data_IF_785655712070
#
_entry.id   IF_785655712070
#
_cell.length_a   1.000
_cell.length_b   1.000
_cell.length_c   1.000
_cell.angle_alpha   90.00
_cell.angle_beta   90.00
_cell.angle_gamma   90.00
#
_symmetry.space_group_name_H-M   'P 1'
#
loop_
_entity.id
_entity.type
_entity.pdbx_description
1 polymer ?
#
# COMPACT_ATOMS: atom_id res chain seq x y z
N UNK A 1 -9.00 -7.37 -1.18
CA UNK A 1 -10.27 -7.38 -1.60
C UNK A 1 -11.08 -6.09 -1.22
N UNK A 2 -11.27 -6.08 0.31
CA UNK A 2 -12.45 -5.01 0.96
C UNK A 2 -12.29 -3.47 0.57
N UNK A 3 -11.08 -2.85 -0.18
CA UNK A 3 -10.81 -1.86 -0.63
C UNK A 3 -11.23 -1.83 -1.86
N UNK A 4 -11.41 -2.69 -3.11
CA UNK A 4 -12.47 -2.49 -4.22
C UNK A 4 -13.52 -2.60 -4.25
N UNK A 5 -13.43 -3.60 -3.19
CA UNK A 5 -15.34 -3.69 -2.78
C UNK A 5 -15.77 -2.47 -2.21
N UNK A 6 -15.37 -2.21 -1.91
CA UNK A 6 -15.52 -0.64 -1.59
C UNK A 6 -16.12 0.99 -2.45
N UNK A 7 -14.79 0.91 -3.32
CA UNK A 7 -14.53 1.14 -4.52
C UNK A 7 -15.51 0.93 -5.56
N UNK A 8 -15.96 -0.22 -5.97
CA UNK A 8 -16.98 -0.68 -6.48
C UNK A 8 -18.83 -0.26 -5.83
N UNK A 9 -18.75 -0.45 -4.62
CA UNK A 9 -19.83 0.44 -4.01
C UNK A 9 -19.86 1.62 -3.99
N UNK A 10 -19.40 2.12 -4.22
CA UNK A 10 -18.94 3.76 -4.23
C UNK A 10 -19.70 4.21 -6.03
N UNK A 11 -19.10 3.50 -7.05
CA UNK A 11 -19.11 3.52 -8.05
C UNK A 11 -20.68 3.63 -8.06
N UNK A 12 -21.45 2.46 -7.82
CA UNK A 12 -22.65 1.52 -7.82
C UNK A 12 -23.30 2.77 -7.20
N UNK A 13 -22.83 3.45 -5.92
CA UNK A 13 -24.18 4.42 -5.49
C UNK A 13 -24.03 5.47 -6.51
N UNK A 14 -22.91 6.07 -6.92
CA UNK A 14 -22.64 7.17 -7.48
C UNK A 14 -23.27 7.84 -8.88
N UNK A 15 -23.43 6.74 -9.61
CA UNK A 15 -24.34 6.18 -10.52
C UNK A 15 -25.14 7.14 -11.00
N UNK A 16 -26.14 7.14 -10.16
CA UNK A 16 -27.23 7.31 -10.40
C UNK A 16 -27.42 9.29 -10.10
N UNK A 17 -26.24 9.78 -9.72
CA UNK A 17 -25.96 11.11 -9.67
C UNK A 17 -25.13 11.54 -10.93
N UNK A 18 -24.52 10.84 -11.01
CA UNK A 18 -23.89 11.08 -12.82
C UNK A 18 -25.03 11.18 -14.05
N UNK A 19 -25.94 10.09 -13.37
CA UNK A 19 -26.92 9.81 -14.72
C UNK A 19 -27.60 11.06 -14.59
N UNK A 20 -27.85 11.16 -13.79
CA UNK A 20 -28.72 12.59 -13.56
C UNK A 20 -28.60 14.06 -14.31
N UNK A 21 -27.03 13.67 -13.73
CA UNK A 21 -26.47 15.12 -14.28
C UNK A 21 -26.14 15.38 -15.82
N UNK A 22 -25.99 14.03 -16.56
CA UNK A 22 -26.07 13.49 -17.65
C UNK A 22 -27.36 14.36 -18.33
N UNK A 23 -28.51 13.68 -17.78
CA UNK A 23 -29.52 13.88 -18.38
C UNK A 23 -30.09 15.59 -17.99
N UNK A 24 -29.57 16.03 -17.21
CA UNK A 24 -30.05 17.58 -17.54
C UNK A 24 -29.03 18.26 -18.36
N UNK A 25 -28.02 18.32 -18.05
CA UNK A 25 -27.08 18.21 -19.46
C UNK A 25 -28.07 18.38 -21.09
N UNK A 26 -28.36 17.18 -21.37
CA UNK A 26 -28.79 16.73 -22.56
C UNK A 26 -30.41 17.31 -22.64
N UNK A 27 -30.80 18.23 -21.42
CA UNK A 27 -32.23 18.51 -21.80
C UNK A 27 -31.52 20.23 -22.04
N UNK A 28 -30.38 20.87 -21.68
CA UNK A 28 -29.84 22.24 -22.40
C UNK A 28 -29.29 22.11 -23.51
N UNK A 29 -28.76 21.06 -24.12
CA UNK A 29 -28.36 21.11 -25.25
C UNK A 29 -29.37 21.11 -26.63
N UNK A 30 -30.38 21.20 -26.26
CA UNK A 30 -31.52 21.39 -27.42
C UNK A 30 -30.78 21.09 -28.79
N UNK A 31 -31.91 20.71 -29.91
CA UNK A 31 -31.18 20.66 -31.22
C UNK A 31 -31.04 22.29 -31.84
N UNK A 32 -30.10 22.51 -32.89
CA UNK A 32 -29.37 23.47 -33.10
C UNK A 32 -31.02 24.22 -34.14
N UNK A 33 -31.91 23.71 -34.25
CA UNK A 33 -32.97 24.30 -34.33
C UNK A 33 -33.82 24.98 -33.20
N UNK A 34 -33.98 24.56 -32.13
CA UNK A 34 -34.91 24.78 -31.01
C UNK A 34 -33.68 24.79 -29.81
N UNK A 35 -32.32 25.52 -29.48
CA UNK A 35 -32.13 25.40 -27.75
C UNK A 35 -32.95 25.57 -27.04
N UNK A 36 -32.85 24.61 -25.76
CA UNK A 36 -33.67 24.88 -24.70
C UNK A 36 -32.38 25.63 -23.79
N UNK A 37 -33.47 26.12 -23.70
CA UNK A 37 -32.27 26.82 -22.19
C UNK A 37 -33.10 26.37 -20.89
N UNK A 38 -31.67 25.75 -20.17
CA UNK A 38 -31.94 25.40 -18.76
C UNK A 38 -32.83 26.52 -17.89
N UNK A 39 -33.80 25.79 -17.06
CA UNK A 39 -34.15 26.59 -16.20
C UNK A 39 -33.23 26.66 -15.00
N UNK A 40 -33.74 27.95 -14.10
CA UNK A 40 -32.54 28.17 -12.61
C UNK A 40 -32.56 27.28 -12.09
N UNK A 41 -33.56 26.20 -11.24
CA UNK A 41 -33.44 25.34 -10.87
C UNK A 41 -32.61 24.12 -11.21
N UNK A 42 -32.47 23.77 -12.61
CA UNK A 42 -31.87 22.70 -13.26
C UNK A 42 -30.34 23.39 -13.36
N UNK A 43 -30.02 24.78 -13.78
CA UNK A 43 -28.70 25.09 -13.34
C UNK A 43 -27.73 24.78 -11.60
N UNK A 44 -28.94 25.14 -11.09
CA UNK A 44 -28.95 25.23 -9.55
C UNK A 44 -28.13 23.54 -8.77
N UNK A 45 -29.32 23.08 -9.66
CA UNK A 45 -29.33 21.07 -9.60
C UNK A 45 -27.56 20.62 -10.22
N UNK A 46 -27.53 21.40 -11.33
CA UNK A 46 -26.02 21.00 -11.79
C UNK A 46 -25.01 21.12 -10.88
N UNK A 47 -24.73 22.47 -10.59
CA UNK A 47 -23.78 23.04 -9.93
C UNK A 47 -24.02 22.03 -8.07
N UNK A 48 -24.63 21.69 -7.60
CA UNK A 48 -24.71 20.62 -6.53
C UNK A 48 -24.48 19.47 -6.47
N UNK A 49 -25.09 19.08 -7.37
CA UNK A 49 -24.00 17.28 -8.08
C UNK A 49 -22.90 17.85 -8.35
N UNK A 50 -22.67 18.70 -9.11
CA UNK A 50 -21.08 18.85 -9.83
C UNK A 50 -20.04 19.05 -8.21
N UNK A 51 -20.73 19.70 -7.60
CA UNK A 51 -19.64 20.20 -6.28
C UNK A 51 -19.83 19.16 -5.40
N UNK A 52 -20.59 18.50 -5.21
CA UNK A 52 -20.95 17.28 -4.13
C UNK A 52 -20.50 15.89 -4.48
N UNK A 53 -20.50 15.74 -5.83
CA UNK A 53 -19.97 14.39 -6.22
C UNK A 53 -19.14 14.79 -7.44
N UNK A 54 -18.40 15.70 -7.60
CA UNK A 54 -16.59 16.34 -7.70
C UNK A 54 -17.03 15.25 -8.82
N UNK A 55 -18.23 16.01 -10.11
CA UNK A 55 -18.48 15.39 -11.30
C UNK A 55 -17.46 15.81 -12.41
N UNK A 56 -16.60 15.37 -13.25
CA UNK A 56 -15.46 16.21 -14.29
C UNK A 56 -16.36 15.16 -15.58
N UNK A 57 -15.71 16.22 -16.21
CA UNK A 57 -15.98 15.99 -17.66
C UNK A 57 -16.09 14.81 -18.45
N UNK A 58 -14.29 14.57 -18.28
CA UNK A 58 -14.35 12.90 -18.65
C UNK A 58 -14.84 11.80 -18.26
N UNK A 59 -15.95 11.64 -16.99
CA UNK A 59 -16.69 10.92 -16.62
C UNK A 59 -17.82 11.03 -17.65
N UNK A 60 -17.80 11.94 -18.17
CA UNK A 60 -19.36 11.93 -18.87
C UNK A 60 -19.48 11.42 -20.06
N UNK A 61 -18.40 10.83 -20.45
CA UNK A 61 -18.01 9.75 -21.30
C UNK A 61 -17.82 8.56 -21.79
N UNK A 62 -18.29 8.38 -20.26
CA UNK A 62 -18.83 6.81 -19.66
C UNK A 62 -20.17 6.81 -20.26
N UNK A 63 -20.63 4.91 -20.78
CA UNK A 63 -21.50 4.44 -21.05
C UNK A 63 -22.28 5.04 -19.47
N UNK A 64 -23.69 5.29 -19.48
CA UNK A 64 -24.80 4.84 -18.33
C UNK A 64 -24.48 3.74 -17.09
N UNK A 65 -24.12 2.61 -17.72
CA UNK A 65 -23.96 1.73 -16.94
C UNK A 65 -22.55 1.47 -16.14
N UNK A 66 -21.47 2.59 -16.63
CA UNK A 66 -20.65 3.08 -15.86
C UNK A 66 -20.23 4.09 -15.23
N UNK A 67 -21.37 5.06 -15.33
CA UNK A 67 -21.20 6.53 -14.83
C UNK A 67 -20.75 7.10 -13.72
N UNK A 68 -20.99 5.89 -12.73
CA UNK A 68 -19.96 6.21 -11.31
C UNK A 68 -18.89 5.80 -11.41
N UNK A 69 -18.02 5.48 -12.02
CA UNK A 69 -16.26 4.67 -12.35
C UNK A 69 -15.91 6.04 -12.97
N UNK A 70 -14.36 5.50 -12.44
CA UNK A 70 -13.55 6.24 -12.82
C UNK A 70 -13.40 6.70 -14.36
N UNK A 71 -12.71 8.25 -15.23
CA UNK A 71 -13.06 7.92 -15.97
C UNK A 71 -12.14 7.06 -17.87
N UNK A 72 -11.49 6.78 -17.03
CA UNK A 72 -10.68 5.90 -17.99
C UNK A 72 -10.37 4.39 -17.50
N UNK A 73 -11.86 4.19 -17.27
CA UNK A 73 -12.30 2.80 -16.63
C UNK A 73 -12.78 1.86 -17.80
N UNK A 74 -12.78 1.92 -19.34
CA UNK A 74 -13.16 1.20 -19.83
C UNK A 74 -12.17 1.00 -20.88
N UNK A 75 -11.27 -0.42 -21.18
CA UNK A 75 -9.95 -0.64 -21.74
C UNK A 75 -8.70 -0.68 -20.64
N UNK A 76 -9.73 -0.66 -19.02
CA UNK A 76 -8.22 -1.15 -18.23
C UNK A 76 -8.60 -2.35 -18.06
N UNK A 77 -7.32 -3.38 -17.48
CA UNK A 77 -7.92 -4.51 -16.91
C UNK A 77 -8.64 -4.94 -15.92
N UNK A 78 -9.11 -4.24 -15.05
CA UNK A 78 -10.40 -4.43 -14.22
C UNK A 78 -11.68 -4.23 -15.15
N UNK A 79 -11.64 -3.37 -16.60
CA UNK A 79 -12.81 -3.62 -17.17
C UNK A 79 -12.94 -4.41 -18.15
N UNK A 80 -12.05 -5.31 -17.46
CA UNK A 80 -12.21 -6.75 -18.59
C UNK A 80 -11.92 -7.75 -18.11
N UNK A 81 -12.55 -7.74 -16.40
CA UNK A 81 -12.20 -8.61 -15.12
C UNK A 81 -11.10 -9.29 -14.74
N UNK A 82 -10.36 -8.60 -15.15
CA UNK A 82 -8.62 -8.97 -14.65
C UNK A 82 -8.47 -7.86 -13.35
N UNK A 83 -8.27 -8.94 -12.31
CA UNK A 83 -7.35 -8.31 -10.91
C UNK A 83 -5.78 -8.15 -11.20
N UNK A 84 -5.34 -7.43 -9.98
CA UNK A 84 -3.76 -7.15 -10.67
C UNK A 84 -3.05 -8.80 -10.22
N UNK A 85 -3.49 -9.50 -9.26
CA UNK A 85 -2.99 -11.22 -9.46
C UNK A 85 -3.37 -11.96 -10.25
N UNK A 86 -4.37 -11.47 -11.56
CA UNK A 86 -4.49 -12.62 -12.66
C UNK A 86 -3.74 -11.74 -13.22
N UNK A 87 -3.22 -10.49 -13.58
CA UNK A 87 -2.12 -10.00 -14.94
C UNK A 87 -0.89 -10.31 -14.36
N UNK A 88 -0.52 -10.90 -13.10
CA UNK A 88 0.58 -11.88 -12.55
C UNK A 88 0.71 -13.45 -12.39
N UNK A 89 -0.35 -13.72 -13.27
CA UNK A 89 -0.59 -15.56 -12.83
C UNK A 89 -0.88 -15.90 -11.37
N UNK A 90 -0.89 -15.11 -10.52
CA UNK A 90 -0.97 -16.02 -9.50
C UNK A 90 -2.56 -16.15 -9.29
N UNK A 91 -2.82 -17.29 -8.48
CA UNK A 91 -4.16 -17.39 -7.79
C UNK A 91 -4.47 -16.91 -6.45
N UNK A 92 -5.44 -16.48 -6.02
CA UNK A 92 -5.78 -15.96 -4.60
C UNK A 92 -5.73 -17.39 -3.86
N UNK A 93 -6.31 -17.19 -2.68
CA UNK A 93 -6.20 -18.16 -1.70
C UNK A 93 -7.70 -19.26 -2.23
N UNK A 94 -7.45 -20.30 -1.29
CA UNK A 94 -8.78 -20.90 -2.28
C UNK A 94 -10.57 -20.83 -1.68
N UNK A 95 -10.07 -20.41 -0.22
CA UNK A 95 -11.03 -19.77 0.57
C UNK A 95 -11.97 -18.61 0.25
N UNK A 96 -10.99 -17.84 -0.75
CA UNK A 96 -11.62 -16.28 -1.05
C UNK A 96 -11.88 -16.13 -2.63
N UNK A 97 -11.89 -17.32 -3.34
CA UNK A 97 -12.13 -17.54 -4.71
C UNK A 97 -13.69 -17.05 -4.97
N UNK A 98 -14.68 -17.84 -3.85
CA UNK A 98 -15.84 -17.32 -4.58
C UNK A 98 -16.11 -15.98 -4.36
N UNK A 99 -15.94 -15.09 -3.23
CA UNK A 99 -15.80 -13.83 -2.66
C UNK A 99 -14.89 -13.13 -4.44
N UNK A 100 -14.19 -13.26 -4.71
CA UNK A 100 -13.00 -13.12 -5.62
C UNK A 100 -14.47 -12.68 -7.36
N UNK A 101 -14.94 -14.23 -7.19
CA UNK A 101 -15.59 -14.20 -8.70
C UNK A 101 -16.98 -13.65 -8.52
N UNK A 102 -17.13 -13.31 -7.20
CA UNK A 102 -18.45 -12.32 -6.93
C UNK A 102 -18.37 -11.00 -7.20
N UNK A 103 -17.36 -10.65 -6.64
CA UNK A 103 -16.83 -9.27 -6.77
C UNK A 103 -16.27 -8.83 -8.09
N UNK A 104 -15.41 -9.77 -8.86
CA UNK A 104 -15.25 -9.77 -10.44
C UNK A 104 -17.12 -9.30 -11.15
N UNK A 105 -17.84 -9.84 -11.10
CA UNK A 105 -19.36 -9.76 -11.96
C UNK A 105 -20.00 -8.50 -11.25
N UNK A 106 -19.80 -8.47 -9.72
CA UNK A 106 -20.06 -7.01 -9.60
C UNK A 106 -19.41 -5.84 -10.02
N UNK A 107 -18.02 -5.86 -10.27
CA UNK A 107 -16.78 -4.62 -10.61
C UNK A 107 -17.48 -4.67 -12.70
N UNK A 108 -17.75 -6.22 -13.65
CA UNK A 108 -17.82 -6.12 -14.72
C UNK A 108 -19.34 -4.99 -14.62
N UNK A 109 -20.49 -5.51 -14.03
CA UNK A 109 -21.49 -4.96 -14.06
C UNK A 109 -22.09 -3.24 -13.33
N UNK A 110 -20.90 -3.02 -12.32
CA UNK A 110 -21.29 -1.47 -11.96
C UNK A 110 -19.95 -0.62 -11.89
N UNK A 111 -18.81 -1.09 -12.64
CA UNK A 111 -17.50 -0.48 -12.87
C UNK A 111 -16.87 0.00 -10.88
N UNK A 112 -16.07 0.64 -11.00
CA UNK A 112 -15.00 0.73 -9.72
C UNK A 112 -14.98 2.40 -9.99
N UNK A 113 -15.00 3.08 -8.77
CA UNK A 113 -14.50 4.06 -8.76
C UNK A 113 -13.03 4.68 -8.37
N UNK A 114 -12.59 4.00 -8.41
CA UNK A 114 -10.76 4.21 -7.92
C UNK A 114 -9.92 3.14 -9.34
N UNK A 115 -9.35 4.43 -9.39
CA UNK A 115 -8.28 3.22 -10.38
C UNK A 115 -6.81 2.66 -10.02
N UNK A 116 -6.57 3.00 -8.73
CA UNK A 116 -5.81 2.62 -7.83
C UNK A 116 -6.24 3.12 -6.60
N UNK A 117 -5.99 1.70 -5.61
CA UNK A 117 -6.59 1.52 -4.30
C UNK A 117 -5.54 1.31 -3.35
N UNK A 118 -4.11 0.62 -3.46
CA UNK A 118 -3.39 0.04 -2.75
C UNK A 118 -1.66 0.70 -2.81
N UNK A 119 -1.65 1.60 -2.35
CA UNK A 119 0.36 1.61 -2.18
C UNK A 119 0.32 1.63 -0.96
N UNK A 120 1.82 1.14 -0.80
CA UNK A 120 2.73 0.45 1.17
C UNK A 120 3.60 1.50 0.97
N UNK A 121 3.73 2.72 1.28
CA UNK A 121 4.42 3.60 1.59
C UNK A 121 5.00 3.14 2.64
N UNK A 122 6.73 4.37 2.83
CA UNK A 122 7.51 4.45 4.39
C UNK A 122 7.07 4.61 5.00
N UNK A 123 6.08 5.14 5.62
CA UNK A 123 5.33 5.31 7.05
C UNK A 123 6.33 6.15 7.68
N UNK A 124 7.13 6.35 7.44
CA UNK A 124 8.29 6.98 8.47
C UNK A 124 7.99 7.75 9.31
N UNK A 125 6.84 8.75 9.77
CA UNK A 125 6.70 9.25 10.95
C UNK A 125 5.67 8.61 11.47
N UNK A 126 4.53 7.85 11.04
CA UNK A 126 3.32 7.29 11.79
C UNK A 126 3.87 6.06 12.30
N UNK A 127 4.98 5.29 11.56
CA UNK A 127 5.77 4.21 12.59
C UNK A 127 5.68 4.56 13.52
N UNK A 128 6.78 5.64 13.68
CA UNK A 128 6.83 5.89 15.06
C UNK A 128 5.93 6.17 16.12
N UNK A 129 4.84 7.32 15.47
CA UNK A 129 4.15 7.78 16.53
C UNK A 129 3.17 5.86 17.35
N UNK A 130 3.14 5.34 16.55
CA UNK A 130 2.77 3.73 16.48
C UNK A 130 3.59 3.00 17.41
N UNK A 131 4.82 3.64 17.35
CA UNK A 131 6.09 2.63 17.86
C UNK A 131 5.88 1.30 17.17
N UNK A 132 6.08 1.26 15.98
CA UNK A 132 6.76 0.01 14.78
C UNK A 132 7.84 0.82 14.07
N UNK A 133 7.73 0.03 13.16
CA UNK A 133 8.90 -0.17 12.35
C UNK A 133 8.51 0.52 10.91
N UNK A 134 9.02 1.29 10.27
CA UNK A 134 9.14 1.75 9.03
C UNK A 134 9.19 0.12 8.10
N UNK A 135 8.04 0.56 7.04
CA UNK A 135 7.75 -0.32 5.58
C UNK A 135 7.30 -1.80 6.21
N UNK A 136 7.69 -2.77 5.62
CA UNK A 136 7.35 -4.03 5.99
C UNK A 136 8.46 -4.56 6.11
N UNK A 137 9.93 -4.35 6.54
CA UNK A 137 10.67 -5.07 7.05
C UNK A 137 11.02 -4.91 8.63
N UNK A 138 12.29 -5.72 9.06
CA UNK A 138 12.32 -5.86 10.18
C UNK A 138 12.99 -4.88 10.93
N UNK A 139 13.47 -4.31 12.03
CA UNK A 139 13.86 -3.74 12.91
C UNK A 139 15.25 -3.40 12.20
N UNK A 140 15.90 -1.76 12.45
CA UNK A 140 17.57 -1.90 12.02
C UNK A 140 17.75 -1.64 13.71
N UNK A 141 17.71 -2.22 14.67
CA UNK A 141 18.20 -2.09 15.65
C UNK A 141 16.95 -2.44 16.66
N UNK A 142 17.67 -3.18 17.58
CA UNK A 142 16.80 -3.55 18.80
C UNK A 142 16.78 -2.01 19.78
N UNK A 143 17.88 -1.59 19.96
CA UNK A 143 18.15 -0.38 20.35
C UNK A 143 18.54 1.25 19.89
N UNK A 144 18.34 2.37 20.03
CA UNK A 144 19.68 3.49 18.95
C UNK A 144 18.43 4.35 19.77
N UNK A 145 19.86 5.80 19.08
CA UNK A 145 19.54 6.95 20.10
C UNK A 145 18.37 7.92 18.51
N UNK A 146 17.61 8.32 19.30
CA UNK A 146 16.28 9.28 17.96
C UNK A 146 16.74 10.46 18.24
N UNK A 147 17.36 11.68 17.59
CA UNK A 147 17.18 12.96 17.79
C UNK A 147 16.65 13.32 16.99
N UNK A 148 15.61 14.60 18.12
CA UNK A 148 14.23 15.19 17.27
C UNK A 148 14.85 16.52 17.76
N UNK A 149 13.84 17.83 17.72
CA UNK A 149 14.00 19.20 17.62
C UNK A 149 13.78 19.08 19.31
N UNK A 150 12.82 18.27 19.62
CA UNK A 150 12.80 18.45 21.16
C UNK A 150 13.89 17.39 22.21
N UNK A 151 14.99 16.63 21.57
CA UNK A 151 16.19 16.28 22.26
C UNK A 151 16.26 14.74 22.11
N UNK A 152 17.33 14.37 22.73
CA UNK A 152 17.43 13.35 22.19
C UNK A 152 16.97 11.86 22.99
N UNK A 153 16.41 11.08 22.30
CA UNK A 153 15.54 10.30 23.41
C UNK A 153 16.20 8.67 23.23
N UNK A 154 16.34 7.72 24.34
CA UNK A 154 16.40 6.38 23.53
C UNK A 154 14.74 5.51 23.58
N UNK A 155 15.13 4.66 22.22
CA UNK A 155 14.43 4.55 21.79
C UNK A 155 14.60 2.46 21.99
N UNK A 156 13.40 1.71 21.91
CA UNK A 156 14.06 0.43 22.84
C UNK A 156 12.95 -0.51 22.30
N UNK A 157 13.08 -1.67 21.45
CA UNK A 157 11.89 -2.67 21.26
C UNK A 157 11.49 -3.09 22.29
N UNK A 158 9.96 -2.20 23.11
CA UNK A 158 9.19 -2.80 23.56
C UNK A 158 9.04 -4.53 24.03
N UNK A 159 9.01 -5.43 23.04
CA UNK A 159 8.44 -6.44 23.18
C UNK A 159 9.53 -7.06 23.46
N UNK A 160 10.47 -6.85 23.01
CA UNK A 160 11.95 -7.80 23.59
C UNK A 160 12.28 -7.13 24.43
N UNK A 161 12.41 -6.60 25.22
CA UNK A 161 12.18 -5.96 26.39
C UNK A 161 11.48 -6.47 27.74
N UNK A 162 9.66 -7.23 27.13
CA UNK A 162 9.26 -7.29 27.54
C UNK A 162 9.02 -9.58 27.81
N UNK A 163 10.17 -9.85 26.64
CA UNK A 163 10.30 -11.29 26.88
C UNK A 163 11.91 -11.44 27.52
N UNK A 164 12.43 -10.28 27.56
CA UNK A 164 13.37 -10.59 28.59
C UNK A 164 13.26 -10.39 30.28
N UNK A 165 11.95 -9.48 30.50
CA UNK A 165 11.49 -9.45 32.25
C UNK A 165 10.91 -10.93 32.08
N UNK A 166 9.90 -11.19 31.28
CA UNK A 166 9.27 -12.56 31.93
C UNK A 166 10.48 -13.75 31.53
N UNK A 167 11.56 -13.83 31.29
CA UNK A 167 12.65 -14.94 31.63
C UNK A 167 13.58 -14.27 32.87
N UNK A 168 13.24 -13.24 33.18
CA UNK A 168 14.24 -12.63 34.32
C UNK A 168 15.12 -12.20 33.91
N UNK A 169 15.64 -11.92 32.87
CA UNK A 169 16.82 -12.15 32.46
C UNK A 169 17.54 -10.27 32.36
N UNK A 170 16.19 -9.27 32.20
CA UNK A 170 16.30 -7.77 31.81
C UNK A 170 17.13 -7.49 33.50
N UNK A 171 18.07 -6.65 33.28
CA UNK A 171 18.79 -5.96 33.64
C UNK A 171 19.96 -4.86 33.04
N UNK A 172 20.12 -3.64 34.03
CA UNK A 172 21.27 -2.60 33.26
C UNK A 172 22.32 -3.27 32.33
N UNK A 173 22.86 -4.55 33.06
CA UNK A 173 23.86 -4.99 32.11
C UNK A 173 23.21 -5.79 30.77
N UNK A 174 22.30 -6.36 30.77
CA UNK A 174 21.77 -6.66 29.58
C UNK A 174 21.63 -5.74 28.36
N UNK A 175 21.06 -4.28 28.88
CA UNK A 175 20.71 -3.14 28.11
C UNK A 175 21.97 -2.69 27.59
N UNK A 176 23.11 -2.96 28.64
CA UNK A 176 24.58 -2.50 28.00
C UNK A 176 24.94 -3.43 27.00
N UNK A 177 25.03 -4.85 27.06
CA UNK A 177 25.56 -5.34 26.36
C UNK A 177 24.71 -5.41 24.92
N UNK A 178 23.56 -4.74 24.93
CA UNK A 178 22.81 -4.70 23.75
C UNK A 178 23.36 -3.84 23.15
N UNK A 179 23.37 -2.57 23.62
CA UNK A 179 23.79 -0.75 23.26
C UNK A 179 25.07 -1.61 22.37
N UNK A 180 26.30 -2.64 22.93
CA UNK A 180 27.94 -2.95 22.90
C UNK A 180 27.81 -3.63 21.50
N UNK A 181 26.62 -4.28 21.10
CA UNK A 181 26.56 -5.23 20.02
C UNK A 181 25.66 -4.56 18.93
N UNK A 182 25.89 -2.72 18.75
CA UNK A 182 24.53 -2.21 18.27
C UNK A 182 22.96 -2.38 17.68
N UNK A 183 22.82 -3.21 19.42
CA UNK A 183 20.93 -3.52 19.07
C UNK A 183 21.15 -4.58 18.62
N UNK A 184 21.73 -5.46 18.36
CA UNK A 184 21.66 -6.91 17.62
C UNK A 184 21.75 -7.54 19.54
N UNK A 185 21.34 -9.08 19.72
CA UNK A 185 21.10 -9.63 20.24
C UNK A 185 21.41 -11.04 20.45
N UNK A 186 22.42 -11.42 18.92
CA UNK A 186 22.33 -12.94 18.43
C UNK A 186 23.85 -13.11 19.21
N UNK A 187 24.78 -12.43 19.27
CA UNK A 187 26.30 -12.35 20.31
C UNK A 187 25.63 -12.90 22.10
N UNK A 188 24.70 -12.25 22.81
CA UNK A 188 24.45 -12.86 23.89
C UNK A 188 24.13 -13.73 24.11
N UNK A 189 24.59 -14.50 25.10
CA UNK A 189 24.41 -16.14 25.44
C UNK A 189 23.38 -16.05 26.01
N UNK A 190 23.27 -15.83 27.08
CA UNK A 190 21.60 -15.65 27.84
C UNK A 190 20.53 -15.68 27.73
N UNK A 191 20.35 -14.87 26.24
CA UNK A 191 19.81 -14.92 25.73
C UNK A 191 19.05 -16.37 24.92
N UNK A 192 17.64 -17.53 25.30
CA UNK A 192 17.34 -18.06 24.42
C UNK A 192 17.64 -17.98 22.82
N UNK A 193 17.54 -18.95 21.54
CA UNK A 193 17.61 -18.76 20.75
C UNK A 193 16.67 -18.43 19.83
N UNK A 194 15.51 -19.22 20.42
CA UNK A 194 13.85 -18.47 19.89
C UNK A 194 13.75 -17.24 20.30
N UNK A 195 14.32 -16.42 21.14
CA UNK A 195 14.32 -15.42 21.22
C UNK A 195 15.11 -14.12 20.30
N UNK A 196 16.59 -14.73 19.76
CA UNK A 196 17.51 -14.59 19.03
C UNK A 196 17.35 -14.40 17.83
N UNK A 197 16.66 -15.98 17.76
CA UNK A 197 15.50 -15.62 15.73
C UNK A 197 14.28 -14.83 15.98
N UNK A 198 13.60 -15.02 16.47
CA UNK A 198 12.43 -13.82 16.67
C UNK A 198 12.83 -11.80 16.38
N UNK A 199 13.83 -11.96 17.17
CA UNK A 199 14.64 -10.04 17.06
C UNK A 199 15.58 -9.91 16.52
N UNK A 200 15.84 -10.82 15.51
CA UNK A 200 16.65 -10.43 14.20
C UNK A 200 16.85 -9.15 13.53
N UNK A 201 17.81 -8.11 13.77
CA UNK A 201 17.43 -6.54 13.07
C UNK A 201 17.84 -7.34 11.62
N UNK A 202 17.44 -6.36 10.89
CA UNK A 202 17.49 -5.79 9.27
C UNK A 202 18.87 -6.77 8.87
N UNK A 203 20.03 -6.49 9.37
CA UNK A 203 21.58 -6.55 9.08
C UNK A 203 21.72 -8.29 9.19
N UNK A 204 20.66 -8.80 10.34
CA UNK A 204 21.45 -10.33 9.95
C UNK A 204 20.66 -11.69 9.21
N UNK A 205 19.78 -10.54 8.40
CA UNK A 205 18.25 -11.33 7.52
C UNK A 205 19.34 -11.23 6.40
N UNK A 206 19.03 -12.27 5.24
CA UNK A 206 18.78 -12.40 3.79
C UNK A 206 18.38 -11.01 3.33
N UNK A 207 18.31 -10.50 2.10
CA UNK A 207 18.02 -9.04 1.49
C UNK A 207 17.44 -10.08 0.39
N UNK A 208 17.18 -11.19 0.50
CA UNK A 208 16.78 -11.59 -1.02
C UNK A 208 15.11 -12.37 0.32
N UNK A 209 15.24 -12.68 1.19
CA UNK A 209 14.16 -12.65 1.59
C UNK A 209 13.29 -11.22 1.72
N UNK A 210 13.81 -10.33 1.89
CA UNK A 210 12.94 -9.28 1.73
C UNK A 210 11.95 -8.91 0.58
N UNK A 211 13.40 -9.22 -0.16
CA UNK A 211 12.66 -9.46 -1.98
C UNK A 211 11.62 -10.49 -2.32
N UNK A 212 11.79 -11.67 -1.46
CA UNK A 212 10.52 -12.36 -2.27
C UNK A 212 9.68 -12.24 -1.52
N UNK A 213 9.41 -11.82 -0.26
CA UNK A 213 8.07 -10.94 0.63
C UNK A 213 7.60 -9.82 -0.05
N UNK A 214 8.24 -8.83 -0.33
CA UNK A 214 7.53 -8.17 -1.10
C UNK A 214 7.35 -8.34 -2.86
N UNK A 215 7.93 -9.62 -3.18
CA UNK A 215 7.18 -9.85 -4.56
C UNK A 215 6.06 -11.01 -3.90
N UNK A 216 5.81 -11.47 -3.41
CA UNK A 216 4.27 -12.60 -2.45
C UNK A 216 3.13 -11.51 -2.66
N UNK A 217 3.77 -10.12 -2.13
CA UNK A 217 2.38 -9.01 -1.62
C UNK A 217 2.24 -8.18 -3.08
N UNK A 218 3.16 -8.25 -4.27
CA UNK A 218 3.10 -7.57 -5.28
C UNK A 218 1.63 -7.77 -6.04
N UNK A 219 1.49 -9.22 -6.17
CA UNK A 219 0.23 -9.29 -6.79
C UNK A 219 -1.04 -8.57 -6.41
N UNK A 220 -1.14 -7.95 -5.14
CA UNK A 220 -2.02 -7.60 -4.36
C UNK A 220 -2.23 -6.21 -4.10
N UNK A 221 -1.48 -5.34 -4.69
CA UNK A 221 -0.66 -4.34 -4.57
C UNK A 221 -0.94 -3.42 -5.94
N UNK A 222 -1.59 -2.24 -5.93
CA UNK A 222 -1.81 -1.62 -7.33
C UNK A 222 -0.76 -0.66 -7.21
N UNK A 223 0.19 -0.40 -6.80
CA UNK A 223 1.09 0.51 -7.07
C UNK A 223 2.60 -0.23 -6.65
N UNK A 224 3.73 0.43 -6.95
CA UNK A 224 4.95 0.03 -5.86
C UNK A 224 5.22 0.16 -4.63
N UNK A 225 5.92 -0.54 -4.45
CA UNK A 225 6.34 -0.63 -2.77
C UNK A 225 7.14 -0.11 -2.09
N UNK A 226 7.27 0.98 -1.41
CA UNK A 226 8.39 1.50 -0.74
C UNK A 226 9.49 0.53 0.21
N UNK A 227 10.30 -0.31 -0.41
CA UNK A 227 10.77 -1.28 0.27
C UNK A 227 12.59 -0.53 -0.07
N UNK A 228 13.28 -0.80 0.90
CA UNK A 228 14.77 -0.84 1.05
C UNK A 228 15.25 -1.67 1.36
N UNK A 229 17.00 -1.72 0.83
CA UNK A 229 17.37 -3.01 1.26
C UNK A 229 18.89 -2.65 2.15
N UNK A 230 19.36 -3.16 2.80
CA UNK A 230 20.24 -3.14 3.71
C UNK A 230 21.62 -4.17 3.60
N UNK A 231 22.71 -3.26 2.88
CA UNK A 231 23.93 -3.92 3.20
C UNK A 231 24.73 -3.28 3.74
N UNK A 232 25.44 -3.90 4.36
CA UNK A 232 26.78 -3.41 5.82
C UNK A 232 27.78 -2.27 4.43
N UNK A 233 28.33 -3.30 3.84
CA UNK A 233 29.37 -3.00 2.52
C UNK A 233 28.87 -3.22 1.03
N UNK A 234 28.52 -1.56 0.54
CA UNK A 234 27.47 -2.02 -0.88
C UNK A 234 28.79 -2.27 -1.98
N UNK A 235 28.45 -3.89 -2.88
CA UNK A 235 29.18 -3.65 -3.87
C UNK A 235 28.34 -3.50 -5.45
N UNK A 236 29.42 -3.02 -6.78
CA UNK A 236 28.22 -3.19 -8.09
C UNK A 236 28.11 -4.28 -7.89
N UNK A 237 28.66 -5.61 -7.48
CA UNK A 237 28.09 -7.02 -7.78
C UNK A 237 27.08 -7.31 -6.78
N UNK A 238 26.51 -6.97 -6.14
CA UNK A 238 26.00 -6.90 -4.39
C UNK A 238 24.36 -6.57 -5.18
N UNK A 239 25.06 -4.93 -5.49
CA UNK A 239 23.85 -4.44 -5.93
C UNK A 239 23.06 -5.01 -7.52
N UNK A 240 24.07 -4.96 -8.47
CA UNK A 240 23.12 -5.73 -9.73
C UNK A 240 22.49 -7.14 -9.62
N UNK A 241 22.72 -7.94 -8.24
CA UNK A 241 22.68 -9.28 -7.95
C UNK A 241 21.20 -8.82 -7.11
N UNK A 242 21.15 -7.56 -6.45
CA UNK A 242 19.44 -7.79 -5.69
C UNK A 242 18.79 -7.22 -7.15
N UNK A 243 18.81 -6.13 -7.59
CA UNK A 243 17.72 -5.30 -9.05
C UNK A 243 17.84 -6.39 -9.73
N UNK A 244 18.96 -7.56 -10.22
CA UNK A 244 17.86 -8.22 -11.50
C UNK A 244 17.17 -9.31 -10.78
N UNK A 245 17.57 -9.76 -9.50
CA UNK A 245 16.40 -10.98 -8.53
C UNK A 245 15.54 -10.01 -8.48
N UNK A 246 15.00 -8.78 -8.02
CA UNK A 246 13.83 -7.99 -7.95
C UNK A 246 12.74 -8.24 -9.39
N UNK A 247 13.73 -7.65 -10.62
CA UNK A 247 13.18 -7.73 -11.67
C UNK A 247 12.48 -9.15 -12.29
N UNK A 248 13.77 -10.61 -12.16
CA UNK A 248 13.21 -11.76 -12.30
C UNK A 248 11.90 -12.17 -11.47
N UNK A 249 11.37 -11.50 -10.17
CA UNK A 249 10.65 -11.74 -9.13
C UNK A 249 9.50 -10.71 -9.41
N UNK A 250 9.41 -9.99 -10.81
CA UNK A 250 8.11 -9.61 -11.27
C UNK A 250 7.92 -7.85 -10.77
N UNK A 251 8.71 -7.56 -9.89
CA UNK A 251 8.77 -6.13 -8.74
C UNK A 251 8.80 -5.18 -9.73
N UNK A 252 7.93 -4.34 -9.87
CA UNK A 252 7.72 -3.00 -10.29
C UNK A 252 8.35 -2.14 -9.96
N UNK A 253 9.21 -1.86 -9.06
CA UNK A 253 10.53 -1.29 -8.59
C UNK A 253 11.62 -1.93 -7.66
N UNK A 254 13.05 -2.43 -7.96
CA UNK A 254 13.80 -3.25 -7.28
C UNK A 254 14.10 -2.43 -5.67
N UNK A 255 14.01 -1.09 -5.85
CA UNK A 255 14.45 -0.97 -4.18
C UNK A 255 13.86 0.94 -4.31
N UNK A 256 13.62 0.85 -3.05
CA UNK A 256 13.38 3.06 -2.71
C UNK A 256 15.08 3.24 -2.23
N UNK A 257 14.88 2.36 -1.20
CA UNK A 257 16.31 3.64 -0.27
C UNK A 257 17.55 2.25 -0.42
N UNK A 258 18.64 2.11 -0.82
CA UNK A 258 20.10 1.55 -0.27
C UNK A 258 20.04 1.86 1.39
N UNK A 259 20.13 1.26 2.41
CA UNK A 259 20.76 1.45 3.31
C UNK A 259 22.10 0.82 3.60
N UNK A 260 23.00 1.56 4.33
CA UNK A 260 24.31 0.88 4.80
C UNK A 260 24.69 1.81 5.68
N UNK A 261 25.69 0.60 6.66
CA UNK A 261 26.11 1.29 8.04
C UNK A 261 27.07 2.05 7.34
N UNK A 262 27.10 3.31 8.59
CA UNK A 262 27.79 3.59 8.41
C UNK A 262 29.07 3.23 9.54
N UNK A 263 30.54 3.57 8.64
CA UNK A 263 32.06 3.31 9.01
C UNK A 263 31.87 3.62 10.43
#
# INVERSE_FOLDING_TARGET
FAALECSMEIARKRKKYVQEYKRIIKLGSGTAENPTELSQEDKARLQELKATHFIIDDELKLPNQYAGSYASFIGSPISEGKFQFDLWNVEPSPEMKGEWDTLRADILKHGIRNSLLIALMPTASTSQILGWNECIEPFTNNIYTRKTLAGTFVVINKYLVQDLLDLGIWNQEMKDKIIMNDGSIQAIDEIPQNIKDLYKTVWEMKQKTLIDLAADRAPFVCQTQSMNLFVKNPTYKTLNAMHFYSWKKGLKTGIYYLRSQAK
#
